data_IF_200656879890
#
_entry.id   IF_200656879890
#
_cell.length_a   1.000
_cell.length_b   1.000
_cell.length_c   1.000
_cell.angle_alpha   90.00
_cell.angle_beta   90.00
_cell.angle_gamma   90.00
#
_symmetry.space_group_name_H-M   'P 1'
#
loop_
_entity.id
_entity.type
_entity.pdbx_description
1 polymer ?
#
# COMPACT_ATOMS: atom_id res chain seq x y z
N UNK A 1 -17.87 -7.53 5.56
CA UNK A 1 -18.96 -7.38 4.00
C UNK A 1 -17.25 -7.73 3.12
N UNK A 2 -17.71 -9.23 2.71
CA UNK A 2 -16.67 -9.99 2.18
C UNK A 2 -15.89 -9.17 0.87
N UNK A 3 -14.97 -8.87 0.28
CA UNK A 3 -14.25 -8.48 -0.85
C UNK A 3 -14.21 -9.49 -2.03
N UNK A 4 -15.25 -10.08 -1.88
CA UNK A 4 -15.02 -11.75 -2.90
C UNK A 4 -15.38 -10.90 -4.19
N UNK A 5 -15.78 -9.92 -4.35
CA UNK A 5 -16.89 -9.23 -5.68
C UNK A 5 -15.95 -7.98 -6.66
N UNK A 6 -15.16 -8.04 -6.11
CA UNK A 6 -14.04 -6.50 -6.44
C UNK A 6 -13.66 -6.93 -7.82
N UNK A 7 -13.76 -8.32 -8.13
CA UNK A 7 -12.93 -8.77 -9.49
C UNK A 7 -13.94 -8.60 -10.74
N UNK A 8 -14.97 -8.21 -10.95
CA UNK A 8 -15.89 -8.15 -11.47
C UNK A 8 -15.72 -7.46 -12.88
N UNK A 9 -14.74 -6.35 -12.79
CA UNK A 9 -14.62 -5.14 -13.86
C UNK A 9 -13.48 -5.53 -14.82
N UNK A 10 -13.34 -6.91 -14.21
CA UNK A 10 -12.02 -7.20 -14.84
C UNK A 10 -11.34 -8.91 -14.65
N UNK A 11 -11.88 -9.78 -16.12
CA UNK A 11 -11.62 -11.19 -15.96
C UNK A 11 -10.27 -11.47 -15.55
N UNK A 12 -9.51 -11.28 -15.02
CA UNK A 12 -8.31 -11.99 -15.14
C UNK A 12 -8.26 -13.14 -15.30
N UNK A 13 -6.52 -13.69 -16.66
CA UNK A 13 -6.17 -14.73 -17.20
C UNK A 13 -6.50 -16.13 -16.26
N UNK A 14 -6.62 -17.32 -16.87
CA UNK A 14 -6.40 -18.51 -16.19
C UNK A 14 -5.19 -18.61 -15.12
N UNK A 15 -4.79 -19.36 -14.33
CA UNK A 15 -3.85 -19.29 -13.48
C UNK A 15 -2.94 -19.88 -14.28
N UNK A 16 -3.07 -20.92 -15.07
CA UNK A 16 -1.92 -21.53 -16.15
C UNK A 16 -1.45 -20.65 -16.88
N UNK A 17 -2.29 -19.56 -17.67
CA UNK A 17 -1.31 -18.72 -18.51
C UNK A 17 -0.94 -17.82 -17.45
N UNK A 18 -0.79 -17.61 -16.11
CA UNK A 18 -0.11 -16.67 -15.62
C UNK A 18 1.10 -17.45 -15.06
N UNK A 19 1.24 -18.64 -14.71
CA UNK A 19 2.20 -19.30 -14.32
C UNK A 19 2.85 -19.73 -15.79
N UNK A 20 2.29 -19.81 -17.03
CA UNK A 20 3.37 -19.42 -18.31
C UNK A 20 4.13 -18.65 -18.18
N UNK A 21 3.66 -17.64 -18.17
CA UNK A 21 3.94 -16.01 -18.71
C UNK A 21 5.08 -16.15 -17.28
N UNK A 22 4.48 -16.39 -15.99
CA UNK A 22 5.70 -16.16 -14.81
C UNK A 22 6.89 -17.13 -15.46
N UNK A 23 6.30 -18.34 -16.28
CA UNK A 23 8.18 -19.09 -16.62
C UNK A 23 8.66 -18.53 -17.84
N UNK A 24 8.35 -18.10 -18.94
CA UNK A 24 8.57 -17.47 -19.99
C UNK A 24 9.82 -16.79 -19.63
N UNK A 25 8.96 -15.44 -18.58
CA UNK A 25 9.75 -14.12 -17.99
C UNK A 25 10.89 -14.69 -17.17
N UNK A 26 11.21 -16.10 -16.34
CA UNK A 26 11.84 -16.26 -16.04
C UNK A 26 13.48 -16.89 -16.89
N UNK A 27 12.79 -17.77 -17.90
CA UNK A 27 13.44 -17.76 -19.12
C UNK A 27 14.01 -17.06 -19.39
N UNK A 28 13.51 -15.52 -20.24
CA UNK A 28 13.66 -14.57 -20.26
C UNK A 28 15.08 -14.00 -19.72
N UNK A 29 14.70 -13.84 -18.64
CA UNK A 29 16.15 -13.25 -17.18
C UNK A 29 16.98 -13.77 -17.29
N UNK A 30 16.64 -15.50 -16.97
CA UNK A 30 17.55 -16.13 -17.41
C UNK A 30 18.91 -15.97 -18.62
N UNK A 31 18.48 -16.26 -19.74
CA UNK A 31 18.74 -15.71 -21.27
C UNK A 31 19.52 -14.59 -20.83
N UNK A 32 18.98 -13.38 -20.68
CA UNK A 32 19.74 -11.52 -20.39
C UNK A 32 20.92 -11.93 -19.11
N UNK A 33 20.34 -12.67 -18.15
CA UNK A 33 21.77 -12.72 -16.94
C UNK A 33 23.07 -13.77 -17.89
N UNK A 34 22.83 -14.56 -18.49
CA UNK A 34 23.80 -15.32 -19.46
C UNK A 34 24.61 -14.41 -20.26
N UNK A 35 23.96 -13.71 -20.60
CA UNK A 35 24.79 -12.79 -21.66
C UNK A 35 25.25 -11.68 -20.98
N UNK A 36 24.79 -11.14 -20.16
CA UNK A 36 25.53 -9.83 -18.77
C UNK A 36 27.03 -10.99 -18.50
N UNK A 37 27.28 -12.38 -17.85
CA UNK A 37 28.21 -12.98 -17.52
C UNK A 37 28.62 -13.07 -18.64
N UNK A 38 28.82 -13.31 -19.93
CA UNK A 38 29.53 -13.41 -20.96
C UNK A 38 30.35 -11.75 -21.06
N UNK A 39 29.44 -11.23 -20.90
CA UNK A 39 29.94 -9.81 -21.49
C UNK A 39 30.94 -8.96 -20.13
N UNK A 40 30.80 -9.51 -19.03
CA UNK A 40 31.56 -9.15 -17.65
C UNK A 40 33.38 -9.77 -18.24
N UNK A 41 32.97 -11.24 -18.82
CA UNK A 41 34.01 -12.24 -18.67
C UNK A 41 34.61 -11.57 -19.77
N UNK A 42 34.45 -10.73 -20.79
CA UNK A 42 35.06 -10.55 -21.93
C UNK A 42 35.56 -9.30 -21.15
N UNK A 43 35.25 -8.43 -19.76
CA UNK A 43 36.10 -8.04 -19.71
C UNK A 43 35.47 -6.06 -19.32
N UNK A 44 33.89 -6.52 -19.92
CA UNK A 44 33.05 -4.98 -19.28
C UNK A 44 33.21 -4.87 -17.82
N UNK A 45 32.93 -3.81 -17.58
CA UNK A 45 32.68 -3.47 -16.13
C UNK A 45 31.31 -3.86 -15.90
N UNK A 46 31.07 -4.32 -14.87
CA UNK A 46 30.13 -4.67 -14.20
C UNK A 46 28.74 -3.54 -13.51
N UNK A 47 29.17 -2.37 -12.87
CA UNK A 47 28.33 -1.01 -13.15
C UNK A 47 28.15 -0.18 -14.29
N UNK A 48 28.99 -0.42 -15.50
CA UNK A 48 28.49 -0.33 -17.25
C UNK A 48 26.74 -1.18 -17.68
N UNK A 49 26.46 -2.34 -16.69
CA UNK A 49 25.38 -3.27 -17.11
C UNK A 49 24.49 -3.10 -16.63
N UNK A 50 23.42 -3.17 -17.65
CA UNK A 50 22.51 -3.16 -16.61
C UNK A 50 21.53 -4.65 -15.56
N UNK A 51 21.04 -4.57 -14.92
CA UNK A 51 20.41 -5.48 -14.32
C UNK A 51 19.22 -5.69 -14.46
N UNK A 52 19.45 -7.57 -15.54
CA UNK A 52 18.34 -7.73 -15.74
C UNK A 52 17.20 -8.13 -14.76
N UNK A 53 15.84 -7.96 -15.24
CA UNK A 53 15.04 -8.73 -14.45
C UNK A 53 14.36 -7.84 -13.11
N UNK A 54 15.55 -6.53 -13.21
CA UNK A 54 14.46 -5.64 -12.04
C UNK A 54 13.24 -5.04 -11.82
N UNK A 55 12.54 -5.29 -12.96
CA UNK A 55 10.90 -4.88 -13.03
C UNK A 55 10.09 -6.17 -13.00
N UNK A 56 10.99 -7.27 -12.78
CA UNK A 56 10.14 -8.65 -12.23
C UNK A 56 10.32 -8.76 -10.83
N UNK A 57 11.26 -7.88 -10.16
CA UNK A 57 10.85 -8.25 -8.70
C UNK A 57 9.55 -8.54 -8.01
N UNK A 58 9.24 -9.44 -7.32
CA UNK A 58 8.07 -9.09 -6.47
C UNK A 58 7.76 -7.98 -6.07
N UNK A 59 6.74 -7.07 -5.35
CA UNK A 59 6.15 -6.10 -5.14
C UNK A 59 6.79 -6.29 -3.26
N UNK A 60 7.47 -6.11 -2.75
CA UNK A 60 7.72 -6.63 -1.40
C UNK A 60 6.05 -6.41 -0.42
N UNK A 61 5.85 -7.47 0.21
CA UNK A 61 4.21 -7.10 0.65
C UNK A 61 4.61 -5.79 2.05
N UNK A 62 5.68 -5.63 2.19
CA UNK A 62 6.37 -4.49 3.18
C UNK A 62 7.18 -3.32 2.87
N UNK A 63 6.30 -2.58 1.03
CA UNK A 63 6.13 -1.29 0.58
C UNK A 63 6.31 -0.60 1.42
N UNK A 64 7.05 0.19 1.66
CA UNK A 64 7.01 1.65 2.01
C UNK A 64 6.23 2.82 2.25
N UNK A 65 6.16 2.62 0.34
CA UNK A 65 5.24 3.44 0.10
C UNK A 65 3.64 3.11 -0.19
N UNK A 66 3.39 1.76 -0.32
CA UNK A 66 1.77 1.17 -0.31
C UNK A 66 1.53 1.89 1.32
N UNK A 67 2.64 1.00 2.50
CA UNK A 67 1.77 1.67 3.84
C UNK A 67 2.07 2.81 3.89
N UNK A 68 2.57 3.85 3.46
CA UNK A 68 2.37 5.54 3.69
C UNK A 68 1.09 5.47 2.74
N UNK A 69 0.76 5.19 1.38
CA UNK A 69 -0.35 5.31 0.83
C UNK A 69 -1.99 4.92 1.44
N UNK A 70 -1.50 3.64 2.15
CA UNK A 70 -2.69 2.88 3.33
C UNK A 70 -2.97 3.63 4.06
N UNK A 71 -1.95 4.53 5.01
CA UNK A 71 -2.19 5.21 6.38
C UNK A 71 -2.91 6.46 5.90
N UNK A 72 -2.78 7.45 4.86
CA UNK A 72 -3.44 8.38 4.36
C UNK A 72 -4.82 8.39 3.96
N UNK A 73 -5.17 6.55 3.30
CA UNK A 73 -6.12 6.29 3.09
C UNK A 73 -7.20 6.34 3.98
N UNK A 74 -6.64 5.32 5.12
CA UNK A 74 -7.05 5.18 6.71
C UNK A 74 -7.24 6.33 7.33
N UNK A 75 -7.03 7.65 7.46
CA UNK A 75 -6.57 8.74 7.80
C UNK A 75 -8.27 9.26 8.20
N UNK A 76 -8.21 9.32 6.31
CA UNK A 76 -9.53 9.98 5.75
C UNK A 76 -10.81 9.21 6.16
N UNK A 77 -10.72 8.28 6.14
CA UNK A 77 -11.63 6.99 6.25
C UNK A 77 -12.15 7.10 8.23
N UNK A 78 -11.23 7.18 9.34
CA UNK A 78 -11.09 6.83 10.48
C UNK A 78 -11.90 8.45 11.19
N UNK A 79 -11.81 9.28 10.29
CA UNK A 79 -12.80 10.43 10.88
C UNK A 79 -14.23 10.01 10.74
N UNK A 80 -14.76 9.22 11.63
CA UNK A 80 -16.20 8.70 11.84
C UNK A 80 -16.82 10.09 12.28
N UNK A 81 -17.37 10.74 11.31
CA UNK A 81 -17.62 11.99 11.89
C UNK A 81 -19.08 12.26 12.88
N UNK A 82 -19.86 11.23 13.43
CA UNK A 82 -20.40 10.68 14.39
C UNK A 82 -19.74 10.68 15.63
N UNK A 83 -18.84 10.16 15.72
CA UNK A 83 -17.66 10.18 17.21
C UNK A 83 -17.54 12.03 17.35
N UNK A 84 -16.85 12.73 16.21
CA UNK A 84 -16.53 14.11 15.58
C UNK A 84 -17.84 14.69 16.41
N UNK A 85 -19.39 14.38 16.35
CA UNK A 85 -20.15 15.25 16.65
C UNK A 85 -20.69 15.07 17.65
N UNK A 86 -20.88 13.81 18.31
CA UNK A 86 -20.90 12.94 20.04
C UNK A 86 -19.68 13.72 20.29
N UNK A 87 -18.32 13.92 20.06
CA UNK A 87 -17.34 14.80 21.33
C UNK A 87 -17.99 16.19 21.16
N UNK A 88 -18.05 17.00 19.92
CA UNK A 88 -18.51 18.37 20.33
C UNK A 88 -20.07 18.40 21.46
N UNK A 89 -21.06 17.46 21.43
CA UNK A 89 -21.87 17.94 22.04
C UNK A 89 -21.59 17.67 23.79
N UNK A 90 -20.56 16.39 23.72
CA UNK A 90 -20.32 15.97 24.81
C UNK A 90 -19.34 17.29 25.59
N UNK A 91 -18.36 17.96 24.89
CA UNK A 91 -17.48 19.36 24.81
C UNK A 91 -18.77 20.14 25.42
N UNK A 92 -19.51 20.54 24.40
CA UNK A 92 -20.61 21.64 24.98
C UNK A 92 -21.56 21.20 26.75
N UNK A 93 -21.68 20.07 26.30
CA UNK A 93 -22.60 19.54 27.80
C UNK A 93 -21.68 19.79 29.00
N UNK A 94 -19.77 19.63 28.70
CA UNK A 94 -19.24 19.72 30.24
C UNK A 94 -19.23 21.66 29.98
N UNK A 95 -18.96 21.93 29.15
CA UNK A 95 -19.08 23.43 29.36
C UNK A 95 -19.81 23.95 29.91
N UNK A 96 -21.38 23.98 29.68
CA UNK A 96 -22.49 23.93 30.14
C UNK A 96 -22.40 23.46 31.55
N UNK A 97 -22.21 22.79 32.07
CA UNK A 97 -21.89 22.03 33.40
C UNK A 97 -21.32 23.01 34.15
N UNK A 98 -20.05 23.33 33.77
CA UNK A 98 -18.51 24.19 34.31
C UNK A 98 -19.06 25.08 34.54
N UNK A 99 -19.87 26.11 33.66
CA UNK A 99 -20.29 27.52 33.73
C UNK A 99 -21.59 27.56 34.94
N UNK A 100 -22.59 26.03 35.21
CA UNK A 100 -23.20 25.97 35.93
C UNK A 100 -23.02 25.80 37.35
N UNK A 101 -21.75 25.17 37.49
CA UNK A 101 -21.56 25.36 38.56
C UNK A 101 -20.74 25.90 39.26
N UNK A 102 -19.57 27.33 38.35
CA UNK A 102 -19.24 28.46 38.11
C UNK A 102 -20.25 29.34 38.84
N UNK A 103 -21.50 29.21 37.75
CA UNK A 103 -22.62 30.79 38.70
C UNK A 103 -23.06 30.07 40.14
N UNK A 104 -23.26 29.04 40.33
CA UNK A 104 -23.84 28.22 41.75
C UNK A 104 -23.08 28.50 42.71
N UNK A 105 -21.37 28.64 42.51
CA UNK A 105 -20.43 29.01 43.68
C UNK A 105 -20.34 30.29 43.88
N UNK A 106 -20.61 31.65 42.91
CA UNK A 106 -20.70 32.87 42.73
C UNK A 106 -22.11 33.19 43.29
N UNK A 107 -22.67 32.88 43.95
CA UNK A 107 -24.15 32.92 44.97
C UNK A 107 -24.08 32.37 46.14
#
# INVERSE_FOLDING_TARGET
MSQRHRTSEVQMPPKQELKAHAHSERQRIQMELNQVAQEVSAGLDPEDLHEPGTAWKPLHHHDADVAKEKVAKQRKRNRRHWKTKMWKRRTKMRQEKAEAFRLAGEN
#
